data_IF_278976027140
#
_entry.id   IF_278976027140
#
_cell.length_a   1.000
_cell.length_b   1.000
_cell.length_c   1.000
_cell.angle_alpha   90.00
_cell.angle_beta   90.00
_cell.angle_gamma   90.00
#
_symmetry.space_group_name_H-M   'P 1'
#
loop_
_entity.id
_entity.type
_entity.pdbx_description
1 polymer ?
#
# COMPACT_ATOMS: atom_id res chain seq x y z
N UNK A 1 1.94 14.14 22.73
CA UNK A 1 2.55 13.00 22.08
C UNK A 1 4.03 13.28 21.36
N UNK A 2 5.08 13.81 22.45
CA UNK A 2 6.38 14.41 22.53
C UNK A 2 7.04 13.89 23.17
N UNK A 3 7.12 13.31 24.31
CA UNK A 3 7.86 13.06 25.34
C UNK A 3 8.72 12.44 24.94
N UNK A 4 10.68 12.28 25.51
CA UNK A 4 11.14 11.44 24.81
C UNK A 4 11.95 11.29 25.99
N UNK A 5 12.11 9.46 25.89
CA UNK A 5 13.38 8.52 26.74
C UNK A 5 14.80 9.28 26.54
N UNK A 6 15.11 9.91 25.42
CA UNK A 6 16.28 10.81 25.00
C UNK A 6 16.10 11.24 23.53
N UNK A 7 16.69 12.03 23.09
CA UNK A 7 16.78 12.46 22.06
C UNK A 7 17.50 11.58 20.58
N UNK A 8 17.74 10.73 20.71
CA UNK A 8 18.31 9.74 20.03
C UNK A 8 16.86 8.87 19.36
N UNK A 9 16.14 8.26 20.29
CA UNK A 9 14.60 7.71 20.14
C UNK A 9 13.62 9.09 19.30
N UNK A 10 14.29 10.20 19.30
CA UNK A 10 13.18 11.27 18.57
C UNK A 10 13.96 10.91 17.19
N UNK A 11 15.49 11.36 16.95
CA UNK A 11 15.78 11.28 15.54
C UNK A 11 15.54 9.92 15.02
N UNK A 12 15.77 8.77 15.59
CA UNK A 12 15.47 7.75 14.97
C UNK A 12 13.95 7.48 14.24
N UNK A 13 12.68 7.78 15.49
CA UNK A 13 11.50 7.55 14.86
C UNK A 13 11.15 8.45 13.67
N UNK A 14 11.22 9.92 14.01
CA UNK A 14 11.70 11.09 12.74
C UNK A 14 12.32 10.52 11.46
N UNK A 15 13.41 9.86 11.27
CA UNK A 15 14.00 9.41 10.19
C UNK A 15 13.40 8.30 9.30
N UNK A 16 13.22 7.08 10.44
CA UNK A 16 11.75 6.31 9.85
C UNK A 16 10.49 6.61 9.38
N UNK A 17 9.99 7.31 9.88
CA UNK A 17 9.03 8.64 9.65
C UNK A 17 9.16 9.06 8.12
N UNK A 18 9.93 9.82 8.20
CA UNK A 18 10.66 10.49 6.42
C UNK A 18 10.88 9.00 5.63
N UNK A 19 11.62 8.43 5.97
CA UNK A 19 11.49 7.51 5.09
C UNK A 19 10.62 6.79 4.24
N UNK A 20 9.64 5.90 5.47
CA UNK A 20 8.98 5.37 4.86
C UNK A 20 7.53 5.97 4.28
N UNK A 21 7.62 7.60 4.77
CA UNK A 21 6.25 8.61 4.61
C UNK A 21 6.78 8.99 2.82
N UNK A 22 8.07 8.81 2.45
CA UNK A 22 8.51 9.44 1.53
C UNK A 22 8.49 8.42 -0.03
N UNK A 23 8.44 7.30 1.00
CA UNK A 23 8.34 5.69 -0.05
C UNK A 23 6.80 5.63 -0.21
N UNK A 24 5.90 5.79 0.63
CA UNK A 24 4.62 5.62 0.43
C UNK A 24 3.55 6.86 -0.34
N UNK A 25 4.32 8.15 -0.07
CA UNK A 25 3.83 9.97 -0.81
C UNK A 25 4.15 9.52 -2.10
N UNK A 26 5.36 9.35 -2.62
CA UNK A 26 5.76 9.38 -3.27
C UNK A 26 6.46 8.40 -4.73
N UNK A 27 6.19 6.96 -4.27
CA UNK A 27 5.89 6.18 -5.24
C UNK A 27 7.11 5.84 -6.04
N UNK A 28 7.31 4.96 -6.94
CA UNK A 28 8.28 4.51 -7.75
C UNK A 28 8.04 5.69 -8.90
N UNK A 29 7.91 7.06 -8.95
CA UNK A 29 8.05 7.57 -10.47
C UNK A 29 6.72 8.23 -11.04
N UNK A 30 6.00 8.67 -10.13
CA UNK A 30 4.65 9.51 -10.20
C UNK A 30 3.44 9.17 -9.61
N UNK A 31 3.36 8.04 -9.62
CA UNK A 31 1.69 7.75 -8.81
C UNK A 31 2.34 7.08 -7.05
N UNK A 32 1.88 7.79 -6.33
CA UNK A 32 2.00 7.63 -4.77
C UNK A 32 1.34 6.26 -4.56
N UNK A 33 2.29 5.41 -3.66
CA UNK A 33 1.71 3.97 -3.13
C UNK A 33 0.45 3.48 -2.41
N UNK A 34 0.56 4.99 -2.30
CA UNK A 34 -0.70 5.72 -0.67
C UNK A 34 -1.33 6.76 -1.01
N UNK A 35 -2.57 7.48 -1.12
CA UNK A 35 -2.99 8.67 -0.57
C UNK A 35 -2.50 9.33 0.68
N UNK A 36 -2.63 10.56 0.36
CA UNK A 36 -2.19 11.25 2.13
C UNK A 36 -3.48 11.04 3.01
N UNK A 37 -4.61 10.93 2.29
CA UNK A 37 -5.53 10.64 3.47
C UNK A 37 -5.01 8.86 3.81
N UNK A 38 -4.82 8.32 3.45
CA UNK A 38 -4.46 6.71 4.16
C UNK A 38 -3.41 6.75 4.94
N UNK A 39 -2.59 7.85 4.64
CA UNK A 39 -1.14 8.12 5.16
C UNK A 39 -1.80 8.72 6.71
N UNK A 40 -2.62 9.73 6.75
CA UNK A 40 -2.84 10.61 7.80
C UNK A 40 -3.89 8.90 8.85
N UNK A 41 -4.63 8.64 7.73
CA UNK A 41 -5.49 7.48 8.77
C UNK A 41 -4.87 6.50 9.69
N UNK A 42 -3.81 5.84 9.01
CA UNK A 42 -2.56 4.97 9.70
C UNK A 42 -2.24 5.38 10.60
N UNK A 43 -1.81 6.68 10.14
CA UNK A 43 -0.82 7.33 11.26
C UNK A 43 -1.56 7.52 12.87
N UNK A 44 -2.81 7.96 12.31
CA UNK A 44 -3.41 8.17 13.59
C UNK A 44 -4.25 6.91 14.47
N UNK A 45 -4.62 5.93 13.47
CA UNK A 45 -4.94 4.76 14.06
C UNK A 45 -3.87 4.36 14.61
N UNK A 46 -2.64 4.04 14.02
CA UNK A 46 -1.51 3.39 14.93
C UNK A 46 -0.81 4.23 16.12
N UNK A 47 -1.06 5.24 16.30
CA UNK A 47 -0.95 5.90 17.31
C UNK A 47 -1.75 5.60 18.29
N UNK A 48 -3.02 5.30 18.16
CA UNK A 48 -4.10 4.93 19.10
C UNK A 48 -4.60 3.39 19.97
N UNK A 49 -4.19 2.69 18.61
CA UNK A 49 -3.92 0.97 18.10
C UNK A 49 -2.87 1.01 19.68
N UNK A 50 -1.57 1.61 19.45
CA UNK A 50 0.01 1.47 20.38
C UNK A 50 -0.26 1.86 21.30
N UNK A 51 -1.04 3.22 22.10
CA UNK A 51 -1.15 3.63 22.90
C UNK A 51 -2.32 2.65 23.72
N UNK A 52 -3.00 1.88 23.15
CA UNK A 52 -4.22 1.20 23.67
C UNK A 52 -3.71 0.12 24.10
N UNK A 53 -2.66 -0.63 22.75
CA UNK A 53 -1.55 -1.52 23.39
C UNK A 53 -0.98 -1.64 24.61
N UNK A 54 -0.34 -0.27 24.66
CA UNK A 54 0.93 -0.14 25.75
C UNK A 54 0.01 -0.02 27.51
N UNK A 55 -1.30 0.56 26.92
CA UNK A 55 -1.69 0.84 28.18
C UNK A 55 -2.32 -0.76 28.87
N UNK A 56 -2.81 -1.54 28.06
CA UNK A 56 -3.41 -2.91 28.56
C UNK A 56 -2.02 -3.43 29.12
N UNK A 57 -0.88 -3.57 28.28
CA UNK A 57 -0.18 -4.27 28.78
C UNK A 57 0.95 -3.52 29.69
N UNK A 58 0.97 -2.40 30.36
CA UNK A 58 0.90 -1.70 31.71
C UNK A 58 0.49 -2.09 32.60
N UNK A 59 -0.98 -2.33 32.39
CA UNK A 59 -1.93 -2.74 33.40
C UNK A 59 -1.66 -4.33 34.19
N UNK A 60 -1.48 -5.14 33.20
CA UNK A 60 -1.04 -6.66 32.91
C UNK A 60 0.15 -6.52 34.02
N UNK A 61 0.78 -6.02 33.35
CA UNK A 61 1.90 -6.23 34.63
C UNK A 61 2.47 -5.74 35.51
N UNK A 62 1.11 -4.68 36.23
CA UNK A 62 1.23 -3.58 37.20
C UNK A 62 2.59 -2.86 37.00
N UNK A 63 2.44 -2.39 35.84
CA UNK A 63 3.57 -1.41 35.30
C UNK A 63 3.31 -0.24 35.00
N UNK A 64 3.54 1.48 35.14
CA UNK A 64 2.63 2.17 35.02
C UNK A 64 4.20 3.46 33.93
N UNK A 65 4.64 2.35 33.33
CA UNK A 65 5.67 3.02 31.86
C UNK A 65 4.54 3.57 30.81
N UNK A 66 4.74 4.58 30.61
CA UNK A 66 3.19 5.50 29.82
C UNK A 66 3.89 5.06 28.41
N UNK A 67 3.58 4.67 27.50
CA UNK A 67 3.42 5.18 25.68
C UNK A 67 3.10 6.09 25.60
N UNK A 68 3.47 7.25 24.55
CA UNK A 68 2.95 8.31 24.16
C UNK A 68 2.01 7.70 22.60
N UNK A 69 2.39 6.78 22.40
CA UNK A 69 1.57 6.27 20.99
C UNK A 69 2.56 6.68 19.66
N UNK A 70 3.46 7.27 19.72
CA UNK A 70 4.34 8.31 18.97
C UNK A 70 4.58 7.39 18.21
N UNK A 71 5.34 6.36 18.34
CA UNK A 71 6.37 5.31 17.57
C UNK A 71 5.32 4.45 17.28
N UNK A 72 4.36 4.22 18.05
CA UNK A 72 2.84 3.18 17.74
C UNK A 72 2.29 3.57 16.16
N UNK A 73 2.32 4.74 15.75
CA UNK A 73 2.10 5.77 14.45
C UNK A 73 3.02 5.20 13.37
N UNK A 74 4.46 5.35 13.72
CA UNK A 74 5.52 5.52 12.99
C UNK A 74 5.84 3.84 12.33
N UNK A 75 5.43 2.76 13.68
CA UNK A 75 5.68 1.40 13.14
C UNK A 75 4.07 0.80 12.31
N UNK A 76 2.95 1.77 12.91
CA UNK A 76 1.46 1.23 11.82
C UNK A 76 1.98 2.04 10.57
N UNK A 77 2.90 2.83 10.11
CA UNK A 77 3.30 3.46 8.77
C UNK A 77 4.53 2.67 8.11
N UNK A 78 5.23 2.13 8.73
CA UNK A 78 6.40 1.20 8.19
C UNK A 78 6.03 -0.02 7.81
N UNK A 79 4.91 -0.40 8.36
CA UNK A 79 4.05 -1.93 8.39
C UNK A 79 3.09 -1.42 7.11
N UNK A 80 2.48 -0.89 7.02
CA UNK A 80 1.48 -0.26 5.85
C UNK A 80 2.47 -0.42 4.53
N UNK A 81 3.86 0.17 4.75
CA UNK A 81 4.73 0.57 3.77
C UNK A 81 5.35 -0.95 3.25
N UNK A 82 5.71 -2.01 4.21
CA UNK A 82 5.89 -3.05 4.12
C UNK A 82 5.30 -4.38 3.25
N UNK A 83 3.95 -3.84 3.56
CA UNK A 83 2.78 -4.49 3.36
C UNK A 83 2.14 -3.94 1.93
N UNK A 84 2.51 -3.15 1.48
CA UNK A 84 1.96 -2.79 0.10
C UNK A 84 3.21 -2.86 -0.80
N UNK A 85 4.68 -2.70 -0.66
CA UNK A 85 5.61 -2.76 -1.31
C UNK A 85 6.69 -3.99 -1.13
N UNK A 86 5.66 -5.15 -1.11
CA UNK A 86 6.31 -6.54 -1.16
C UNK A 86 7.89 -6.34 -2.36
N UNK A 87 9.31 -6.97 -1.45
CA UNK A 87 10.71 -6.86 -2.37
C UNK A 87 11.24 -5.73 -2.05
N UNK A 88 10.86 -3.89 -1.54
CA UNK A 88 11.46 -3.87 -1.29
C UNK A 88 12.93 -3.95 0.29
N UNK A 89 13.88 -3.73 -0.37
CA UNK A 89 14.56 -2.95 0.71
C UNK A 89 14.65 -2.61 1.26
N UNK A 90 14.45 -2.71 2.38
CA UNK A 90 14.19 -1.73 3.98
C UNK A 90 15.59 -1.21 4.51
N UNK A 91 16.30 -0.27 4.82
CA UNK A 91 17.53 0.51 4.94
C UNK A 91 16.57 1.23 6.81
N UNK A 92 16.41 -0.19 7.52
CA UNK A 92 16.13 0.74 8.85
C UNK A 92 17.37 0.71 9.71
N UNK A 93 17.43 2.32 10.17
CA UNK A 93 18.53 2.65 10.97
C UNK A 93 19.25 1.55 11.77
N UNK A 94 20.74 1.57 11.31
CA UNK A 94 21.45 0.76 11.65
C UNK A 94 21.47 -1.22 11.74
N UNK A 95 20.36 -1.35 10.97
CA UNK A 95 20.29 -2.45 10.41
C UNK A 95 20.78 -2.60 9.04
N UNK A 96 21.20 -4.09 7.86
CA UNK A 96 21.41 -4.43 6.69
C UNK A 96 20.18 -4.23 6.00
N UNK A 97 20.37 -4.19 5.21
CA UNK A 97 18.85 -4.08 3.69
C UNK A 97 17.86 -5.33 4.23
N UNK A 98 17.05 -5.77 4.85
CA UNK A 98 15.82 -6.30 4.73
C UNK A 98 14.88 -6.53 3.94
N UNK A 99 14.84 -7.32 3.07
CA UNK A 99 13.64 -7.51 2.32
C UNK A 99 12.03 -7.38 3.36
N UNK A 100 11.54 -7.00 2.58
CA UNK A 100 9.76 -6.31 2.97
C UNK A 100 9.20 -7.15 4.37
N UNK A 101 9.25 -8.46 3.87
CA UNK A 101 8.01 -9.58 4.84
C UNK A 101 9.42 -9.84 5.54
N UNK A 102 10.82 -10.12 5.97
CA UNK A 102 11.33 -10.46 6.35
C UNK A 102 12.29 -8.87 7.76
N UNK A 103 11.89 -8.11 7.03
CA UNK A 103 11.92 -6.53 7.78
C UNK A 103 10.66 -6.95 8.94
N UNK A 104 9.80 -7.04 8.49
CA UNK A 104 8.23 -7.17 8.73
C UNK A 104 7.71 -7.98 10.01
N UNK A 105 8.70 -9.52 9.82
CA UNK A 105 8.64 -10.12 11.03
C UNK A 105 9.97 -10.61 11.93
N UNK A 106 10.79 -9.69 11.24
CA UNK A 106 11.96 -9.29 12.74
C UNK A 106 11.46 -8.38 13.53
N UNK A 107 10.92 -7.34 13.04
CA UNK A 107 10.10 -6.05 13.74
C UNK A 107 8.98 -6.80 14.31
N UNK A 108 8.45 -7.51 14.04
CA UNK A 108 7.57 -8.38 15.09
C UNK A 108 8.20 -9.08 16.37
N UNK A 109 9.06 -10.30 15.89
CA UNK A 109 9.88 -11.05 16.89
C UNK A 109 10.91 -9.79 17.76
N UNK A 110 11.41 -9.32 17.17
CA UNK A 110 12.16 -7.86 18.41
C UNK A 110 11.07 -7.27 19.35
N UNK A 111 10.05 -7.01 18.92
CA UNK A 111 9.29 -6.24 19.80
C UNK A 111 8.11 -7.09 20.69
N UNK A 112 8.53 -8.62 20.23
CA UNK A 112 7.76 -9.81 21.09
C UNK A 112 8.90 -9.87 22.83
N UNK A 113 10.24 -10.21 21.79
CA UNK A 113 11.13 -10.34 22.88
C UNK A 113 11.58 -9.04 23.68
N UNK A 114 10.94 -8.02 23.04
CA UNK A 114 10.90 -6.83 24.45
C UNK A 114 9.90 -6.64 25.26
N UNK A 115 8.98 -7.30 24.91
CA UNK A 115 7.49 -7.61 25.82
C UNK A 115 7.76 -8.89 26.65
N UNK A 116 8.70 -9.80 26.41
CA UNK A 116 9.30 -10.84 27.22
C UNK A 116 10.15 -10.59 28.02
N UNK A 117 11.01 -9.83 27.91
CA UNK A 117 12.01 -9.22 28.89
C UNK A 117 11.34 -8.45 29.89
N UNK A 118 10.17 -7.28 29.97
CA UNK A 118 9.65 -6.71 30.47
C UNK A 118 8.46 -7.69 31.27
N UNK A 119 8.18 -8.50 30.69
CA UNK A 119 7.68 -9.59 31.87
C UNK A 119 8.44 -10.19 32.61
N UNK A 120 9.70 -10.21 32.76
CA UNK A 120 10.69 -10.68 33.34
C UNK A 120 11.20 -9.26 34.43
N UNK A 121 10.87 -8.36 33.88
CA UNK A 121 11.40 -7.07 35.08
C UNK A 121 12.59 -6.93 34.79
N UNK A 122 13.01 -6.94 32.94
CA UNK A 122 13.86 -6.26 32.73
C UNK A 122 13.92 -4.91 32.85
N UNK A 123 14.26 -3.80 33.13
CA UNK A 123 14.15 -2.37 32.57
C UNK A 123 15.02 -2.47 31.37
N UNK A 124 13.51 -2.09 30.35
CA UNK A 124 14.26 -1.82 28.86
C UNK A 124 13.02 -0.65 28.42
N UNK A 125 14.10 -0.02 27.85
CA UNK A 125 13.44 1.65 27.71
C UNK A 125 12.58 1.74 26.51
N UNK A 126 12.12 0.70 26.39
CA UNK A 126 11.29 -0.05 24.22
C UNK A 126 10.07 -0.25 24.79
N UNK A 127 9.04 0.33 23.86
CA UNK A 127 7.62 0.32 24.12
C UNK A 127 7.19 -0.93 23.37
N UNK A 128 7.31 -1.91 23.72
CA UNK A 128 6.97 -3.43 22.81
C UNK A 128 6.00 -3.97 22.25
N UNK A 129 4.77 -3.61 23.42
CA UNK A 129 3.49 -3.89 22.93
C UNK A 129 3.06 -2.51 22.26
N UNK A 130 3.22 -1.40 22.32
CA UNK A 130 2.63 -0.33 21.42
C UNK A 130 3.27 -0.22 20.28
N UNK A 131 4.32 -0.95 20.00
CA UNK A 131 4.93 -1.08 18.90
C UNK A 131 4.61 -1.52 18.05
N UNK A 132 4.36 -3.60 18.45
CA UNK A 132 3.17 -4.23 17.98
C UNK A 132 1.53 -4.25 17.83
N UNK A 133 1.08 -3.25 18.63
CA UNK A 133 -0.19 -2.45 18.48
C UNK A 133 -0.15 -1.58 17.58
N UNK A 134 0.87 -0.88 16.88
CA UNK A 134 0.81 -0.30 15.54
C UNK A 134 0.87 -0.61 14.44
N UNK A 135 1.77 -1.87 14.61
CA UNK A 135 1.99 -2.97 13.41
C UNK A 135 0.85 -3.50 13.27
N UNK A 136 0.09 -4.03 13.89
CA UNK A 136 -1.17 -4.50 13.77
C UNK A 136 -2.00 -3.50 13.12
N UNK A 137 -2.33 -2.34 13.39
CA UNK A 137 -3.29 -1.12 12.71
C UNK A 137 -2.66 -0.89 11.43
N UNK A 138 -1.44 -0.82 11.29
CA UNK A 138 -0.81 -0.99 9.91
C UNK A 138 -1.08 -1.84 9.01
N UNK A 139 -0.98 -3.00 9.09
CA UNK A 139 -1.43 -4.17 8.71
C UNK A 139 -2.70 -4.39 8.00
N UNK A 140 -3.73 -3.84 9.23
CA UNK A 140 -5.22 -4.00 8.88
C UNK A 140 -5.63 -2.90 7.91
N UNK A 141 -4.89 -1.65 8.11
CA UNK A 141 -5.08 -0.45 7.05
C UNK A 141 -4.67 -1.01 5.84
N UNK A 142 -3.40 -1.52 5.92
CA UNK A 142 -2.96 -2.15 4.05
C UNK A 142 -4.03 -3.11 3.58
N UNK A 143 -4.38 -3.73 4.14
CA UNK A 143 -5.52 -4.90 3.74
C UNK A 143 -6.87 -4.20 3.52
N UNK A 144 -7.76 -3.44 4.34
CA UNK A 144 -8.87 -2.48 4.08
C UNK A 144 -8.77 -2.00 2.60
N UNK A 145 -7.16 -1.18 2.36
CA UNK A 145 -7.12 -0.46 1.25
C UNK A 145 -7.22 -1.12 -0.10
N UNK A 146 -6.59 -2.29 0.11
CA UNK A 146 -6.77 -2.96 -0.84
C UNK A 146 -7.93 -3.83 -1.55
N UNK A 147 -8.78 -3.93 -0.46
CA UNK A 147 -10.03 -4.39 -0.70
C UNK A 147 -10.87 -3.25 -1.26
N UNK A 148 -10.47 -1.50 -0.74
CA UNK A 148 -11.26 -0.43 -1.13
C UNK A 148 -10.70 -0.21 -2.81
N UNK A 149 -9.89 -0.10 -2.93
CA UNK A 149 -9.21 -0.24 -4.29
C UNK A 149 -9.68 -1.27 -5.51
N UNK A 150 -9.83 -2.74 -4.93
CA UNK A 150 -10.42 -3.16 -5.74
C UNK A 150 -11.85 -3.05 -6.50
N UNK A 151 -12.67 -2.81 -4.90
CA UNK A 151 -14.01 -2.47 -4.92
C UNK A 151 -14.03 -1.19 -6.39
N UNK A 152 -13.35 -0.39 -5.56
CA UNK A 152 -13.85 1.18 -6.86
C UNK A 152 -12.89 0.92 -8.13
N UNK A 153 -12.17 -0.36 -8.86
CA UNK A 153 -11.80 -0.69 -9.61
C UNK A 153 -12.84 -1.39 -10.43
N UNK A 154 -13.29 -2.38 -9.66
CA UNK A 154 -14.91 -3.08 -10.52
C UNK A 154 -16.07 -2.11 -10.71
N UNK A 155 -16.28 -1.57 -9.59
CA UNK A 155 -16.90 -0.47 -9.75
C UNK A 155 -16.93 1.01 -11.24
N UNK A 156 -15.70 1.35 -10.86
CA UNK A 156 -15.32 1.68 -12.30
C UNK A 156 -15.06 1.26 -13.35
N UNK A 157 -15.14 0.24 -13.66
CA UNK A 157 -15.07 -0.71 -15.06
C UNK A 157 -16.48 -0.92 -15.54
N UNK A 158 -17.54 -1.35 -14.56
CA UNK A 158 -18.52 -1.63 -15.05
C UNK A 158 -19.50 -0.41 -15.09
N UNK A 159 -19.32 1.36 -14.87
CA UNK A 159 -19.95 1.96 -15.26
C UNK A 159 -19.38 2.43 -16.31
N UNK A 160 -18.10 2.42 -16.50
CA UNK A 160 -17.02 2.46 -17.96
C UNK A 160 -17.78 1.78 -18.80
N UNK A 161 -17.98 0.65 -18.79
CA UNK A 161 -18.92 -0.07 -19.64
C UNK A 161 -20.09 0.41 -20.24
N UNK A 162 -21.11 1.02 -19.37
CA UNK A 162 -21.91 1.22 -19.32
C UNK A 162 -21.82 2.67 -20.32
N UNK A 163 -21.02 3.40 -20.23
CA UNK A 163 -21.23 4.80 -20.26
C UNK A 163 -20.76 5.03 -21.91
N UNK A 164 -19.41 3.85 -22.11
CA UNK A 164 -18.98 3.75 -23.82
C UNK A 164 -20.17 3.19 -24.23
N UNK A 165 -21.11 2.22 -23.96
CA UNK A 165 -21.99 1.59 -24.79
C UNK A 165 -23.06 2.69 -25.38
N UNK A 166 -23.26 3.60 -24.06
CA UNK A 166 -24.30 4.36 -24.94
C UNK A 166 -23.74 5.64 -26.00
N UNK A 167 -22.17 5.84 -25.18
CA UNK A 167 -21.51 7.03 -26.43
C UNK A 167 -21.37 6.41 -27.99
N UNK A 168 -21.20 4.89 -28.20
CA UNK A 168 -21.25 4.05 -29.21
C UNK A 168 -22.19 3.99 -29.97
N UNK A 169 -23.88 4.14 -29.11
CA UNK A 169 -25.35 3.67 -29.67
C UNK A 169 -25.05 5.19 -30.04
N UNK A 170 -25.20 6.52 -29.41
CA UNK A 170 -25.02 7.68 -29.77
C UNK A 170 -24.58 7.99 -31.08
N UNK A 171 -23.18 7.64 -30.70
CA UNK A 171 -22.67 8.34 -32.46
C UNK A 171 -23.24 7.13 -33.61
N UNK A 172 -23.79 5.98 -33.20
CA UNK A 172 -23.73 4.94 -34.20
C UNK A 172 -25.31 5.80 -34.74
N UNK A 173 -26.14 5.89 -33.68
CA UNK A 173 -27.02 6.79 -34.48
C UNK A 173 -27.04 8.23 -35.28
N UNK A 174 -26.48 9.14 -34.83
CA UNK A 174 -25.97 9.93 -35.22
C UNK A 174 -24.99 9.97 -36.57
N UNK A 175 -24.47 8.67 -36.70
CA UNK A 175 -24.14 8.26 -37.83
C UNK A 175 -24.99 8.02 -38.84
N UNK A 176 -26.11 7.10 -38.87
CA UNK A 176 -27.12 7.24 -39.08
C UNK A 176 -28.20 8.22 -39.59
N UNK A 177 -27.83 8.90 -39.17
CA UNK A 177 -29.10 9.90 -39.62
C UNK A 177 -27.87 11.08 -40.63
N UNK A 178 -26.89 11.00 -40.29
CA UNK A 178 -25.83 12.09 -41.24
C UNK A 178 -25.62 10.86 -42.85
N UNK A 179 -25.50 9.57 -43.05
CA UNK A 179 -25.53 8.76 -43.92
C UNK A 179 -26.89 8.97 -44.76
N UNK A 180 -28.46 8.83 -43.94
CA UNK A 180 -29.31 9.29 -44.82
C UNK A 180 -29.78 10.05 -45.04
N UNK A 181 -29.13 11.68 -44.19
CA UNK A 181 -29.39 12.65 -44.71
C UNK A 181 -28.11 13.34 -46.25
N UNK A 182 -27.56 12.91 -46.41
CA UNK A 182 -26.36 12.87 -47.11
C UNK A 182 -26.65 12.16 -48.63
N UNK A 183 -27.50 10.95 -48.35
CA UNK A 183 -28.57 9.98 -49.63
C UNK A 183 -26.83 8.80 -49.69
N UNK A 184 -26.22 9.42 -48.77
CA UNK A 184 -24.95 8.21 -48.96
C UNK A 184 -25.35 6.46 -49.25
N UNK A 185 -24.58 5.55 -49.19
CA UNK A 185 -25.01 4.12 -49.18
C UNK A 185 -24.15 3.74 -48.08
N UNK A 186 -25.65 3.37 -47.08
CA UNK A 186 -24.96 2.35 -45.82
C UNK A 186 -23.86 1.92 -45.73
N UNK A 187 -23.13 1.86 -45.11
CA UNK A 187 -21.77 0.66 -44.67
C UNK A 187 -22.29 -0.58 -44.60
N UNK A 188 -21.93 -1.61 -44.68
CA UNK A 188 -22.33 -2.56 -45.23
C UNK A 188 -21.55 -3.39 -43.82
N UNK A 189 -22.13 -4.17 -43.32
CA UNK A 189 -21.88 -4.81 -41.66
C UNK A 189 -20.80 -5.99 -42.27
N UNK A 190 -20.07 -6.15 -43.22
CA UNK A 190 -18.70 -6.45 -43.80
C UNK A 190 -17.22 -5.52 -43.86
N UNK A 191 -18.08 -4.34 -44.11
CA UNK A 191 -16.61 -3.31 -43.87
C UNK A 191 -16.08 -2.80 -42.26
N UNK A 192 -16.29 -3.37 -40.99
CA UNK A 192 -16.39 -3.50 -39.87
C UNK A 192 -15.29 -3.98 -39.42
N UNK A 193 -14.99 -5.37 -40.36
CA UNK A 193 -13.37 -6.44 -39.93
C UNK A 193 -12.29 -5.89 -40.16
N UNK A 194 -12.16 -4.43 -40.75
CA UNK A 194 -11.17 -4.18 -41.47
C UNK A 194 -10.22 -3.12 -40.81
N UNK A 195 -8.96 -3.57 -40.11
CA UNK A 195 -8.15 -3.30 -38.83
C UNK A 195 -8.29 -3.34 -37.86
N UNK A 196 -8.19 -4.21 -36.85
CA UNK A 196 -7.32 -4.17 -35.82
C UNK A 196 -5.77 -4.25 -36.34
N UNK A 197 -5.12 -3.11 -36.12
CA UNK A 197 -3.40 -3.20 -35.70
C UNK A 197 -3.07 -4.15 -35.59
N UNK A 198 -2.67 -4.92 -36.58
CA UNK A 198 -2.02 -6.45 -36.74
C UNK A 198 -0.81 -6.13 -35.88
N UNK A 199 -0.22 -6.81 -34.90
CA UNK A 199 0.93 -7.58 -34.23
C UNK A 199 1.24 -7.55 -35.88
N UNK A 200 2.13 -7.08 -36.35
CA UNK A 200 3.52 -7.57 -36.83
C UNK A 200 4.63 -7.40 -35.66
N UNK A 201 5.95 -8.52 -35.84
CA UNK A 201 6.52 -9.67 -36.66
C UNK A 201 6.66 -10.55 -35.49
N UNK A 202 7.24 -11.44 -36.05
CA UNK A 202 7.23 -12.08 -37.78
C UNK A 202 7.94 -13.70 -37.57
N UNK A 203 7.02 -14.71 -38.32
CA UNK A 203 7.80 -15.68 -38.41
C UNK A 203 8.58 -16.02 -39.81
N UNK A 204 9.48 -16.60 -39.13
CA UNK A 204 10.29 -16.72 -40.42
C UNK A 204 11.53 -17.68 -40.59
N UNK A 205 10.94 -19.46 -40.76
CA UNK A 205 11.82 -20.21 -40.51
C UNK A 205 12.66 -20.73 -41.35
N UNK A 206 13.85 -21.38 -40.67
CA UNK A 206 13.98 -22.44 -41.80
C UNK A 206 15.58 -23.01 -41.63
N UNK A 207 15.55 -24.35 -40.78
CA UNK A 207 16.93 -25.57 -41.52
C UNK A 207 18.12 -25.45 -41.00
N UNK A 208 18.56 -26.97 -40.52
CA UNK A 208 19.57 -26.98 -40.55
C UNK A 208 19.92 -27.66 -39.12
N UNK A 209 20.35 -28.64 -38.21
CA UNK A 209 21.04 -29.78 -39.28
C UNK A 209 22.24 -30.52 -38.00
N UNK A 210 22.00 -31.50 -37.43
CA UNK A 210 22.52 -32.66 -36.66
C UNK A 210 24.27 -32.34 -36.31
N UNK A 211 24.21 -31.80 -34.91
CA UNK A 211 25.18 -33.30 -34.28
C UNK A 211 24.60 -32.88 -32.74
#
# INVERSE_FOLDING_TARGET
TFSHIGGFHLGVNMYALYSFAHGLLEGNGDTPTMSLGRFTTTYIAGGLAGAAASNLWGIALKSNIPSLGASGAVFAVATAYLQAVPGTGVRLAFVAPLEGETALIGLAVANMAIMAAQALRFRVGVDGAGHLGGMLAGLLAAEAWKTTNDWRGQVRHMFGKIYRRREERELEQLRTKVVDALGLPRPDASGSQLRQPGSADGGGGQRGGRA
#
